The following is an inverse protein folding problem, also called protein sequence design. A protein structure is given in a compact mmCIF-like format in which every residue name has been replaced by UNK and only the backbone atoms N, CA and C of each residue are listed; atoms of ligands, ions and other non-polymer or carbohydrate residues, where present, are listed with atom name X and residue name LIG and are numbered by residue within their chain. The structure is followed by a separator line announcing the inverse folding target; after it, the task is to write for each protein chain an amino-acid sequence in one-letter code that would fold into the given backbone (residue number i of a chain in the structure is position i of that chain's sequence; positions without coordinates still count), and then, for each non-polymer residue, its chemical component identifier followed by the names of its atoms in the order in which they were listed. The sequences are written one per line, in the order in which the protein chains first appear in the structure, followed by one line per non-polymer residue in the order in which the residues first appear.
data_IF_967003170275
#
_entry.id   IF_967003170275
#
_cell.length_a   1.000
_cell.length_b   1.000
_cell.length_c   1.000
_cell.angle_alpha   90.00
_cell.angle_beta   90.00
_cell.angle_gamma   90.00
#
_symmetry.space_group_name_H-M   'P 1'
#
loop_
_entity.id
_entity.type
_entity.pdbx_description
1 polymer ?
#
# COMPACT_ATOMS: atom_id res chain seq x y z
N UNK A 1 -3.23 9.10 -14.51
CA UNK A 1 -3.18 7.44 -15.33
C UNK A 1 -3.48 7.15 -14.03
N UNK A 2 -3.05 7.09 -12.58
CA UNK A 2 -3.62 6.26 -11.55
C UNK A 2 -4.59 6.45 -11.42
N UNK A 3 -6.02 7.66 -11.48
CA UNK A 3 -7.03 7.67 -11.36
C UNK A 3 -8.13 6.57 -12.24
N UNK A 4 -9.67 6.49 -11.73
CA UNK A 4 -10.98 6.33 -12.06
C UNK A 4 -11.33 4.61 -11.16
N UNK A 5 -12.37 4.60 -11.93
CA UNK A 5 -12.93 3.43 -11.35
C UNK A 5 -13.19 2.58 -12.65
N UNK A 6 -13.21 0.84 -12.18
CA UNK A 6 -13.74 0.25 -13.08
C UNK A 6 -16.00 -0.09 -12.66
N UNK A 7 -16.59 -0.21 -13.46
CA UNK A 7 -17.72 -0.73 -13.51
C UNK A 7 -17.92 -2.24 -13.46
N UNK A 8 -18.42 -2.84 -12.57
CA UNK A 8 -18.47 -4.64 -12.78
C UNK A 8 -19.56 -4.59 -11.65
N UNK A 9 -20.59 -5.66 -12.34
CA UNK A 9 -21.80 -5.98 -11.97
C UNK A 9 -22.51 -4.78 -11.37
N UNK A 10 -22.58 -3.82 -11.59
CA UNK A 10 -23.23 -2.14 -11.37
C UNK A 10 -21.83 -1.34 -10.07
N UNK A 11 -21.09 -2.05 -9.62
CA UNK A 11 -20.09 -1.40 -9.10
C UNK A 11 -18.85 -0.78 -9.21
N UNK A 12 -18.61 0.52 -8.22
CA UNK A 12 -17.28 1.05 -9.02
C UNK A 12 -15.95 0.30 -8.18
N UNK A 13 -15.13 -0.06 -8.73
CA UNK A 13 -14.28 -0.84 -8.38
C UNK A 13 -12.97 0.06 -8.79
N UNK A 14 -12.26 1.00 -7.80
CA UNK A 14 -10.82 1.74 -7.77
C UNK A 14 -10.28 0.91 -9.15
N UNK A 15 -10.06 1.96 -10.03
CA UNK A 15 -8.87 0.64 -11.28
C UNK A 15 -7.72 1.05 -10.65
N UNK A 16 -7.30 1.26 -9.88
CA UNK A 16 -5.98 1.23 -9.17
C UNK A 16 -5.53 1.14 -7.79
N UNK A 17 -5.01 0.42 -6.85
CA UNK A 17 -4.41 -0.34 -5.82
C UNK A 17 -3.10 -0.24 -5.19
N UNK A 18 -3.05 0.54 -3.96
CA UNK A 18 -1.61 0.39 -3.61
C UNK A 18 -1.30 -0.93 -2.69
N UNK A 19 -0.29 -1.38 -3.48
CA UNK A 19 0.34 -2.96 -2.58
C UNK A 19 0.87 -2.87 -1.26
N UNK A 20 0.76 -3.84 -0.36
CA UNK A 20 1.17 -3.68 0.80
C UNK A 20 2.04 -4.89 1.43
N UNK A 21 2.79 -5.79 0.07
CA UNK A 21 3.96 -6.41 0.73
C UNK A 21 4.97 -5.48 1.00
N UNK A 22 5.38 -4.41 0.38
CA UNK A 22 6.32 -3.63 1.44
C UNK A 22 6.15 -3.13 2.53
N UNK A 23 5.02 -2.82 2.90
CA UNK A 23 4.62 -2.66 4.27
C UNK A 23 5.12 -3.46 5.53
N UNK A 24 5.05 -4.54 4.90
CA UNK A 24 5.10 -6.16 6.10
C UNK A 24 6.08 -6.41 5.59
N UNK A 25 7.13 -6.21 4.88
CA UNK A 25 8.38 -6.96 4.43
C UNK A 25 8.29 -8.10 3.85
N UNK A 26 7.67 -8.59 2.62
CA UNK A 26 7.33 -9.81 2.58
C UNK A 26 8.37 -10.76 2.44
N UNK A 27 7.69 -11.83 2.74
CA UNK A 27 9.75 -12.82 2.76
C UNK A 27 9.94 -13.01 0.80
N UNK A 28 8.91 -12.89 0.22
CA UNK A 28 9.22 -13.24 -1.13
C UNK A 28 9.99 -12.15 -1.77
N UNK A 29 10.15 -11.17 -1.15
CA UNK A 29 11.62 -10.17 -1.30
C UNK A 29 12.99 -10.25 -0.67
N UNK A 30 12.92 -11.82 -0.75
CA UNK A 30 14.40 -11.89 -0.08
C UNK A 30 14.77 -10.96 0.50
N UNK A 31 16.35 -10.80 0.38
CA UNK A 31 17.21 -10.13 1.05
C UNK A 31 16.65 -8.30 1.00
N UNK A 32 15.89 -8.04 0.43
CA UNK A 32 14.82 -6.78 0.18
C UNK A 32 14.33 -6.42 1.11
N UNK A 33 13.45 -7.49 2.22
CA UNK A 33 12.64 -8.02 3.04
C UNK A 33 13.04 -7.17 4.52
N UNK A 34 14.15 -7.11 4.44
CA UNK A 34 14.91 -6.46 5.58
C UNK A 34 15.39 -5.13 5.28
N UNK A 35 15.03 -4.30 3.94
CA UNK A 35 15.13 -2.76 4.42
C UNK A 35 13.78 -2.70 4.21
N UNK A 36 12.44 -3.51 3.61
CA UNK A 36 11.38 -2.69 4.34
C UNK A 36 10.94 -2.95 5.64
N UNK A 37 11.50 -4.07 6.15
CA UNK A 37 10.79 -4.36 7.50
C UNK A 37 11.36 -2.69 8.14
N UNK A 38 12.71 -2.36 7.78
CA UNK A 38 13.75 -1.29 8.71
C UNK A 38 13.14 0.24 8.24
N UNK A 39 12.70 0.28 7.32
CA UNK A 39 12.40 1.23 6.57
C UNK A 39 10.50 2.01 5.92
N UNK A 40 10.00 0.91 6.75
CA UNK A 40 8.48 1.37 6.36
C UNK A 40 7.63 0.53 7.57
N UNK A 41 7.88 -1.10 7.91
CA UNK A 41 7.31 -1.81 8.61
C UNK A 41 7.60 -1.00 10.33
N UNK A 42 8.82 -1.12 10.52
CA UNK A 42 9.21 -0.46 11.77
C UNK A 42 8.90 1.59 11.75
N UNK A 43 8.44 1.98 10.98
CA UNK A 43 8.42 3.86 10.98
C UNK A 43 6.90 3.75 9.96
N UNK A 44 5.78 3.69 10.91
CA UNK A 44 4.15 4.37 10.58
C UNK A 44 4.25 5.29 9.92
N UNK A 45 4.69 6.57 10.12
CA UNK A 45 5.20 7.51 9.42
C UNK A 45 5.49 7.69 8.12
N UNK A 46 6.34 7.07 7.81
CA UNK A 46 6.77 6.77 6.63
C UNK A 46 6.17 6.36 5.88
N UNK A 47 5.21 4.96 6.23
CA UNK A 47 4.40 4.20 5.61
C UNK A 47 2.97 5.14 5.11
N UNK A 48 2.78 6.09 6.58
CA UNK A 48 1.62 6.89 6.18
C UNK A 48 1.51 8.13 4.94
N UNK A 49 3.20 8.63 4.90
CA UNK A 49 3.40 9.18 3.68
C UNK A 49 2.99 8.92 2.50
N UNK A 50 3.69 7.67 2.40
CA UNK A 50 3.31 6.72 1.16
C UNK A 50 1.99 6.95 0.55
N UNK A 51 0.81 6.08 1.45
CA UNK A 51 -0.41 6.15 1.45
C UNK A 51 -1.04 7.67 0.82
N UNK A 52 -0.61 8.90 1.42
CA UNK A 52 -0.91 9.97 1.53
C UNK A 52 -0.52 10.44 0.27
N UNK A 53 0.78 10.25 -0.36
CA UNK A 53 1.10 10.48 -1.60
C UNK A 53 0.05 10.28 -2.53
N UNK A 54 -0.06 8.82 -2.42
CA UNK A 54 -0.41 7.90 -3.39
C UNK A 54 -1.92 8.10 -3.61
N UNK A 55 -2.57 8.46 -2.95
CA UNK A 55 -4.10 9.47 -2.54
C UNK A 55 -4.05 10.30 -2.93
N UNK A 56 -3.30 11.31 -3.44
CA UNK A 56 -3.04 12.46 -3.86
C UNK A 56 -2.70 12.32 -4.94
N UNK A 57 -1.71 11.27 -5.34
CA UNK A 57 -1.69 10.87 -7.07
C UNK A 57 -3.38 9.89 -8.09
N UNK A 58 -4.38 10.05 -6.82
CA UNK A 58 -5.64 9.56 -7.45
C UNK A 58 -5.78 8.02 -7.28
N UNK A 59 -4.74 7.43 -6.72
CA UNK A 59 -5.07 5.78 -6.24
C UNK A 59 -6.33 6.13 -5.03
N UNK A 60 -7.41 4.99 -5.10
CA UNK A 60 -8.39 4.81 -4.45
C UNK A 60 -8.47 3.49 -3.07
N UNK A 61 -8.03 2.45 -4.25
CA UNK A 61 -7.87 1.28 -3.09
C UNK A 61 -6.32 1.43 -2.51
N UNK A 62 -6.68 1.64 -1.32
CA UNK A 62 -5.63 1.36 -0.09
C UNK A 62 -6.29 0.42 0.96
N UNK A 63 -5.58 -0.49 0.63
CA UNK A 63 -5.56 -1.80 1.96
C UNK A 63 -4.73 -1.51 3.10
N UNK A 64 -5.53 -1.06 4.53
CA UNK A 64 -4.93 -1.18 5.66
C UNK A 64 -4.47 -2.54 6.01
N UNK A 65 -3.27 -2.32 6.65
CA UNK A 65 -3.05 -3.93 7.93
C UNK A 65 -2.82 -3.85 9.01
N UNK A 66 -3.97 -3.76 10.09
CA UNK A 66 -4.21 -3.53 11.08
C UNK A 66 -2.93 -4.91 11.16
N UNK A 67 -1.87 -5.15 11.23
CA UNK A 67 -0.81 -5.56 12.15
C UNK A 67 -0.43 -5.20 13.81
N UNK A 68 0.19 -5.37 14.87
CA UNK A 68 0.26 -5.52 16.06
C UNK A 68 1.47 -4.98 15.33
N UNK A 69 2.35 -3.53 16.01
CA UNK A 69 3.62 -2.55 15.73
C UNK A 69 4.16 -4.26 16.62
N UNK A 70 5.96 -4.25 16.21
CA UNK A 70 7.09 -5.39 17.00
C UNK A 70 8.21 -4.33 17.24
#
# INVERSE_FOLDING_TARGET
MLEGYLEIDGKQIPRTLLGTSPFIGAAHFGHRARLYLLDLYRNPEVMARVMARSYQMGVRGIQLIPHPPV
#
